data_IF_393652980814
#
_entry.id   IF_393652980814
#
_cell.length_a   1.000
_cell.length_b   1.000
_cell.length_c   1.000
_cell.angle_alpha   90.00
_cell.angle_beta   90.00
_cell.angle_gamma   90.00
#
_symmetry.space_group_name_H-M   'P 1'
#
loop_
_entity.id
_entity.type
_entity.pdbx_description
1 polymer ?
#
# COMPACT_ATOMS: atom_id res chain seq x y z
N UNK A 1 31.28 -40.52 -7.60
CA UNK A 1 33.47 -39.86 -7.14
C UNK A 1 33.17 -38.01 -7.88
N UNK A 2 32.84 -37.48 -6.42
CA UNK A 2 32.23 -36.00 -6.85
C UNK A 2 33.62 -35.28 -7.46
N UNK A 3 33.48 -34.67 -8.34
CA UNK A 3 34.64 -33.77 -8.90
C UNK A 3 34.74 -32.37 -7.59
N UNK A 4 35.07 -32.00 -7.09
CA UNK A 4 35.68 -30.85 -6.74
C UNK A 4 35.99 -29.51 -7.72
N UNK A 5 34.88 -28.44 -7.55
CA UNK A 5 35.30 -27.74 -8.61
C UNK A 5 36.33 -26.92 -7.94
N UNK A 6 37.34 -26.62 -8.85
CA UNK A 6 38.95 -25.45 -8.37
C UNK A 6 37.96 -24.26 -9.14
N UNK A 7 37.82 -23.78 -8.11
CA UNK A 7 37.50 -22.17 -8.99
C UNK A 7 38.46 -21.32 -9.28
N UNK A 8 39.06 -21.18 -10.49
CA UNK A 8 40.38 -20.67 -10.47
C UNK A 8 40.02 -19.33 -10.59
N UNK A 9 40.15 -18.48 -9.41
CA UNK A 9 40.56 -16.70 -9.39
C UNK A 9 40.92 -16.09 -10.22
N UNK A 10 41.70 -16.41 -11.14
CA UNK A 10 42.43 -15.66 -11.87
C UNK A 10 41.20 -15.06 -13.21
N UNK A 11 40.47 -16.76 -13.66
CA UNK A 11 39.44 -16.68 -14.89
C UNK A 11 38.26 -15.59 -14.17
N UNK A 12 37.58 -15.71 -13.42
CA UNK A 12 36.71 -14.92 -12.55
C UNK A 12 36.61 -13.57 -12.53
N UNK A 13 38.56 -13.40 -12.51
CA UNK A 13 38.48 -11.98 -12.58
C UNK A 13 38.54 -11.19 -14.03
N UNK A 14 39.07 -12.05 -15.00
CA UNK A 14 38.73 -11.81 -16.56
C UNK A 14 37.89 -11.56 -16.84
N UNK A 15 37.19 -12.53 -16.63
CA UNK A 15 35.48 -12.71 -16.92
C UNK A 15 34.89 -11.29 -16.30
N UNK A 16 35.10 -11.13 -14.98
CA UNK A 16 34.48 -10.09 -14.63
C UNK A 16 34.94 -8.76 -15.32
N UNK A 17 36.05 -8.32 -15.48
CA UNK A 17 36.71 -7.17 -16.14
C UNK A 17 36.11 -7.08 -17.46
N UNK A 18 35.77 -8.06 -18.48
CA UNK A 18 35.15 -8.15 -19.58
C UNK A 18 33.32 -7.53 -19.42
N UNK A 19 32.68 -8.29 -18.44
CA UNK A 19 31.45 -7.84 -18.19
C UNK A 19 31.61 -6.23 -17.72
N UNK A 20 32.21 -6.18 -16.47
CA UNK A 20 32.11 -4.81 -16.26
C UNK A 20 32.48 -3.52 -17.70
N UNK A 21 33.18 -3.69 -18.31
CA UNK A 21 33.58 -3.10 -19.86
C UNK A 21 32.32 -2.99 -20.38
N UNK A 22 31.71 -4.03 -20.97
CA UNK A 22 30.64 -4.77 -21.40
C UNK A 22 29.43 -3.46 -20.63
N UNK A 23 29.03 -3.48 -19.21
CA UNK A 23 28.40 -3.01 -18.72
C UNK A 23 28.35 -1.81 -18.54
N UNK A 24 29.56 -1.28 -18.72
CA UNK A 24 29.78 0.43 -18.69
C UNK A 24 29.47 1.11 -20.15
N UNK A 25 29.72 0.23 -21.18
CA UNK A 25 29.02 0.66 -22.66
C UNK A 25 27.49 0.70 -22.62
N UNK A 26 26.62 -0.06 -22.30
CA UNK A 26 25.41 0.08 -21.88
C UNK A 26 24.80 0.45 -20.71
N UNK A 27 25.26 1.20 -20.16
CA UNK A 27 25.33 1.82 -18.63
C UNK A 27 23.91 2.50 -18.57
N UNK A 28 23.22 3.23 -19.59
CA UNK A 28 22.03 3.94 -19.68
C UNK A 28 20.90 2.73 -19.85
N UNK A 29 21.46 1.76 -21.00
CA UNK A 29 20.10 0.53 -21.22
C UNK A 29 19.96 -0.45 -20.11
N UNK A 30 21.03 -0.80 -19.29
CA UNK A 30 21.23 -1.00 -17.97
C UNK A 30 20.40 -0.72 -16.72
N UNK A 31 20.95 0.79 -16.73
CA UNK A 31 19.89 1.74 -15.57
C UNK A 31 18.36 1.69 -15.67
N UNK A 32 18.29 1.66 -17.24
CA UNK A 32 16.82 1.42 -17.82
C UNK A 32 16.05 0.35 -17.32
N UNK A 33 17.07 -0.51 -17.77
CA UNK A 33 16.58 -2.04 -17.44
C UNK A 33 16.13 -2.39 -15.76
N UNK A 34 17.38 -2.06 -14.85
CA UNK A 34 17.45 -2.01 -13.86
C UNK A 34 16.20 -1.28 -13.46
N UNK A 35 15.71 0.09 -13.64
CA UNK A 35 14.24 0.72 -13.07
C UNK A 35 13.07 -0.25 -13.43
N UNK A 36 12.76 -0.59 -14.99
CA UNK A 36 11.73 -1.47 -15.60
C UNK A 36 11.60 -2.59 -14.37
N UNK A 37 12.49 -3.60 -14.16
CA UNK A 37 12.86 -4.11 -12.87
C UNK A 37 12.69 -4.35 -12.01
N UNK A 38 12.66 -3.08 -11.11
CA UNK A 38 12.31 -2.69 -9.78
C UNK A 38 10.94 -2.33 -9.91
N UNK A 39 10.42 -1.53 -10.66
CA UNK A 39 8.88 -1.12 -11.11
C UNK A 39 7.97 -2.51 -11.35
N UNK A 40 8.44 -3.28 -12.14
CA UNK A 40 7.93 -4.67 -12.30
C UNK A 40 7.60 -5.35 -10.94
N UNK A 41 8.62 -5.42 -10.51
CA UNK A 41 8.84 -6.44 -9.23
C UNK A 41 7.66 -5.49 -8.27
N UNK A 42 7.96 -4.23 -7.80
CA UNK A 42 7.30 -3.32 -7.05
C UNK A 42 5.22 -3.62 -7.31
N UNK A 43 5.10 -3.71 -8.32
CA UNK A 43 4.00 -4.25 -9.31
C UNK A 43 3.55 -5.93 -8.84
N UNK A 44 4.56 -6.76 -9.00
CA UNK A 44 4.10 -8.17 -8.62
C UNK A 44 4.11 -8.57 -7.06
N UNK A 45 4.98 -7.41 -6.18
CA UNK A 45 4.42 -7.11 -5.18
C UNK A 45 3.22 -7.04 -4.37
N UNK A 46 3.03 -5.46 -5.27
CA UNK A 46 1.58 -5.25 -4.68
C UNK A 46 0.55 -5.89 -5.11
N UNK A 47 0.43 -6.92 -6.12
CA UNK A 47 -0.94 -7.58 -6.57
C UNK A 47 -0.63 -8.59 -5.34
N UNK A 48 0.57 -9.33 -5.18
CA UNK A 48 0.57 -10.40 -4.02
C UNK A 48 0.02 -10.08 -2.78
N UNK A 49 0.16 -8.76 -2.27
CA UNK A 49 -0.24 -8.04 -1.04
C UNK A 49 -1.64 -7.51 -1.13
N UNK A 50 -2.05 -7.10 -2.32
CA UNK A 50 -3.56 -6.49 -2.67
C UNK A 50 -4.63 -7.70 -2.88
N UNK A 51 -4.30 -8.43 -3.21
CA UNK A 51 -5.23 -10.12 -3.49
C UNK A 51 -4.80 -11.25 -2.12
N UNK A 52 -4.77 -10.34 -1.10
CA UNK A 52 -4.57 -10.75 0.47
C UNK A 52 -5.76 -10.56 0.80
N UNK A 53 -6.93 -11.26 0.68
CA UNK A 53 -8.25 -10.63 1.41
C UNK A 53 -8.16 -9.97 2.80
N UNK A 54 -8.44 -9.19 3.12
CA UNK A 54 -7.78 -8.85 4.77
C UNK A 54 -8.91 -9.86 5.73
N UNK A 55 -7.64 -11.04 6.27
CA UNK A 55 -8.23 -11.71 7.13
C UNK A 55 -9.28 -10.88 8.04
N UNK A 56 -10.11 -11.30 9.03
CA UNK A 56 -11.31 -10.71 9.53
C UNK A 56 -10.39 -10.28 10.60
N UNK A 57 -9.09 -11.10 11.33
CA UNK A 57 -8.03 -10.70 12.02
C UNK A 57 -7.80 -9.32 11.94
N UNK A 58 -7.04 -8.84 10.69
CA UNK A 58 -6.65 -7.48 10.06
C UNK A 58 -7.74 -6.29 10.38
N UNK A 59 -8.72 -6.66 9.96
CA UNK A 59 -9.75 -5.52 9.83
C UNK A 59 -10.20 -5.18 11.12
N UNK A 60 -10.11 -6.52 12.43
CA UNK A 60 -10.34 -6.66 14.03
C UNK A 60 -9.15 -5.06 14.42
N UNK A 61 -8.05 -5.50 13.88
CA UNK A 61 -6.46 -5.04 14.48
C UNK A 61 -6.68 -3.40 13.81
N UNK A 62 -6.91 -2.95 12.58
CA UNK A 62 -7.31 -1.70 12.15
C UNK A 62 -8.66 -0.85 12.75
N UNK A 63 -9.62 -1.65 12.83
CA UNK A 63 -10.61 -1.41 13.79
C UNK A 63 -10.17 -0.94 15.15
N UNK A 64 -9.96 -1.40 15.76
CA UNK A 64 -8.86 -1.45 17.22
C UNK A 64 -7.99 -0.26 17.52
N UNK A 65 -6.83 -0.15 16.39
CA UNK A 65 -5.94 0.52 15.75
C UNK A 65 -6.53 2.13 15.28
N UNK A 66 -7.82 2.17 14.94
CA UNK A 66 -8.85 3.27 14.50
C UNK A 66 -9.24 3.64 15.98
N UNK A 67 -8.88 4.81 16.71
CA UNK A 67 -9.39 5.65 18.00
C UNK A 67 -10.80 5.99 17.49
N UNK A 68 -11.93 5.21 17.04
CA UNK A 68 -12.96 5.78 17.00
C UNK A 68 -13.50 6.73 17.94
N UNK A 69 -13.94 8.06 17.87
CA UNK A 69 -14.29 8.69 18.82
C UNK A 69 -15.53 8.15 19.25
N UNK A 70 -15.45 7.58 20.84
CA UNK A 70 -16.34 6.69 21.23
C UNK A 70 -17.15 8.00 21.54
N UNK A 71 -18.63 8.55 21.28
CA UNK A 71 -19.69 9.11 21.67
C UNK A 71 -20.24 8.66 22.31
N UNK A 72 -20.15 9.48 23.83
CA UNK A 72 -21.03 8.95 25.27
C UNK A 72 -22.47 8.45 24.39
N UNK A 73 -23.10 7.51 24.57
CA UNK A 73 -24.35 7.43 24.77
C UNK A 73 -25.58 8.44 24.96
N UNK A 74 -24.71 8.77 26.18
CA UNK A 74 -25.60 10.07 26.61
C UNK A 74 -25.47 11.56 25.42
N UNK A 75 -24.67 11.50 24.66
CA UNK A 75 -24.64 12.63 24.11
C UNK A 75 -25.54 12.45 22.62
N UNK A 76 -25.79 10.77 22.10
CA UNK A 76 -26.35 10.52 21.17
C UNK A 76 -28.08 10.54 21.69
N UNK A 77 -28.53 9.74 22.76
CA UNK A 77 -29.72 10.53 22.94
C UNK A 77 -29.79 11.51 23.38
N UNK A 78 -28.93 12.41 23.44
CA UNK A 78 -29.18 14.33 23.69
C UNK A 78 -29.40 14.64 22.14
N UNK A 79 -28.23 14.25 21.29
CA UNK A 79 -28.87 14.51 19.84
C UNK A 79 -30.21 14.23 19.68
N UNK A 80 -30.51 12.63 19.40
CA UNK A 80 -31.90 12.21 18.74
C UNK A 80 -32.95 13.22 19.74
N UNK A 81 -33.19 13.65 21.13
CA UNK A 81 -33.99 14.11 21.40
C UNK A 81 -34.14 16.04 20.88
N UNK A 82 -33.05 16.60 20.76
CA UNK A 82 -32.84 17.88 20.07
C UNK A 82 -33.51 18.08 19.30
N UNK A 83 -32.93 16.51 17.65
CA UNK A 83 -33.71 15.99 16.20
C UNK A 83 -35.12 16.32 16.09
N UNK A 84 -35.44 15.42 17.28
CA UNK A 84 -37.39 15.21 17.35
C UNK A 84 -37.77 16.43 18.04
N UNK A 85 -37.44 17.24 18.98
CA UNK A 85 -37.86 18.13 19.30
C UNK A 85 -37.89 19.50 19.12
N UNK A 86 -36.77 19.89 17.60
CA UNK A 86 -37.00 20.84 17.05
C UNK A 86 -37.22 20.92 15.25
N UNK A 87 -38.25 21.83 15.51
CA UNK A 87 -38.52 22.18 14.03
C UNK A 87 -36.79 22.61 13.13
N UNK A 88 -36.52 23.41 13.79
CA UNK A 88 -35.10 24.51 13.53
C UNK A 88 -33.83 23.55 13.03
N UNK A 89 -33.70 22.53 13.65
CA UNK A 89 -32.53 21.30 13.49
C UNK A 89 -32.92 20.54 13.18
N UNK A 90 -34.07 19.83 12.34
CA UNK A 90 -34.13 19.07 11.45
C UNK A 90 -34.55 19.88 9.98
N UNK A 91 -34.51 20.94 10.31
CA UNK A 91 -34.42 21.82 8.55
C UNK A 91 -32.31 21.91 8.44
N UNK A 92 -31.29 22.10 8.85
CA UNK A 92 -30.17 21.71 8.99
C UNK A 92 -29.58 20.50 8.75
N UNK A 93 -30.43 19.14 9.18
CA UNK A 93 -30.42 17.68 8.96
C UNK A 93 -30.85 17.33 7.77
N UNK A 94 -31.91 18.10 7.34
CA UNK A 94 -32.68 17.54 5.88
C UNK A 94 -32.23 18.06 5.07
N UNK A 95 -31.73 19.52 4.92
CA UNK A 95 -31.23 20.17 4.20
C UNK A 95 -29.59 19.63 3.47
N UNK A 96 -28.72 19.45 4.96
CA UNK A 96 -27.70 19.22 4.93
C UNK A 96 -27.23 17.11 3.89
N UNK A 97 -28.61 16.49 4.45
CA UNK A 97 -28.27 14.78 4.08
C UNK A 97 -28.99 15.02 2.64
N UNK A 98 -29.29 15.64 1.88
CA UNK A 98 -29.12 15.95 0.39
C UNK A 98 -28.11 15.95 -0.18
N UNK A 99 -27.10 14.99 -0.57
CA UNK A 99 -26.15 14.80 -0.86
C UNK A 99 -25.25 16.03 -2.02
N UNK A 100 -24.11 16.85 -1.37
CA UNK A 100 -23.45 18.04 -1.94
C UNK A 100 -22.92 17.66 -2.93
N UNK A 101 -22.38 16.67 -3.42
CA UNK A 101 -21.71 16.23 -4.89
C UNK A 101 -22.38 15.49 -5.51
N UNK A 102 -23.84 16.07 -5.98
CA UNK A 102 -24.25 15.80 -7.27
C UNK A 102 -24.10 17.15 -7.75
N UNK A 103 -22.82 17.57 -8.72
CA UNK A 103 -22.34 17.90 -10.42
C UNK A 103 -21.90 16.86 -10.68
#
# INVERSE_FOLDING_TARGET
MKTKATINIASVKKRILVILRLANRYKALLFFLLIAGLYGFILLRINSLSNIPASETDVAELQNAAKQPHIKEATITRLRSLQDNSVRVQTLFSETRNNPFNE
#
